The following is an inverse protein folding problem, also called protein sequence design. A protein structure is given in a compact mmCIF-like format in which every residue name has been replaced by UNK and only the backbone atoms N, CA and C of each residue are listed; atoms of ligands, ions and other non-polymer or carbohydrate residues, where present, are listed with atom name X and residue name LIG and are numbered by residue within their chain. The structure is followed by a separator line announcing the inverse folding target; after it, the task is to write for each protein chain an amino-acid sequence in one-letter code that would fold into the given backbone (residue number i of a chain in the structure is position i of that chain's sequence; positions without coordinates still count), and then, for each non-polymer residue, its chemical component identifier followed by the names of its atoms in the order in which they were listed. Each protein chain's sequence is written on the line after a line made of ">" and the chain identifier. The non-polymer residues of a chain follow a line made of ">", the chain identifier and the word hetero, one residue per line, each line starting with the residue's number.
data_IF_154808626225
#
_entry.id   IF_154808626225
#
_cell.length_a   1.000
_cell.length_b   1.000
_cell.length_c   1.000
_cell.angle_alpha   90.00
_cell.angle_beta   90.00
_cell.angle_gamma   90.00
#
_symmetry.space_group_name_H-M   'P 1'
#
loop_
_entity.id
_entity.type
_entity.pdbx_description
1 polymer ?
#
# COMPACT_ATOMS: atom_id res chain seq x y z
N UNK A 1 10.16 8.37 19.37
CA UNK A 1 9.18 9.07 18.85
C UNK A 1 7.97 8.89 19.74
N UNK A 2 7.49 10.17 19.92
CA UNK A 2 6.32 10.31 20.57
C UNK A 2 5.13 9.89 20.09
N UNK A 3 4.29 9.36 20.81
CA UNK A 3 2.88 8.37 20.45
C UNK A 3 2.29 9.86 19.92
N UNK A 4 1.16 9.73 19.05
CA UNK A 4 0.57 10.87 18.17
C UNK A 4 -0.68 10.85 18.78
N UNK A 5 -1.32 12.43 19.30
CA UNK A 5 -2.42 12.54 19.96
C UNK A 5 -3.32 11.74 19.72
N UNK A 6 -4.32 11.13 20.05
CA UNK A 6 -6.09 10.44 19.98
C UNK A 6 -6.95 11.80 19.19
N UNK A 7 -7.32 11.43 18.47
CA UNK A 7 -8.35 12.17 17.66
C UNK A 7 -9.80 12.29 18.89
N UNK A 8 -9.77 13.61 18.08
CA UNK A 8 -10.97 14.37 18.83
C UNK A 8 -12.57 13.43 19.07
N UNK A 9 -12.80 12.29 18.52
CA UNK A 9 -13.67 11.59 18.18
C UNK A 9 -13.31 10.09 19.12
N UNK A 10 -12.10 10.13 19.72
CA UNK A 10 -11.59 8.93 20.54
C UNK A 10 -11.49 9.87 21.71
N UNK A 11 -11.51 10.82 22.47
CA UNK A 11 -11.30 11.55 23.40
C UNK A 11 -12.48 11.49 24.64
N UNK A 12 -12.01 10.74 25.58
CA UNK A 12 -12.76 10.21 26.78
C UNK A 12 -12.60 11.23 28.14
N UNK A 13 -13.31 11.61 28.32
CA UNK A 13 -12.48 12.83 30.18
C UNK A 13 -13.50 13.81 30.14
N UNK A 14 -13.52 14.28 31.26
CA UNK A 14 -14.27 16.17 31.32
C UNK A 14 -12.71 17.13 30.57
N UNK A 15 -13.54 17.06 29.95
CA UNK A 15 -12.57 18.42 29.14
C UNK A 15 -13.87 19.63 28.93
N UNK A 16 -13.23 20.85 29.44
CA UNK A 16 -13.80 21.66 28.25
C UNK A 16 -14.80 21.83 27.06
N UNK A 17 -15.55 22.68 26.90
CA UNK A 17 -16.24 22.53 25.55
C UNK A 17 -14.60 23.62 24.65
N UNK A 18 -14.58 24.58 24.86
CA UNK A 18 -13.35 24.98 24.32
C UNK A 18 -12.61 24.43 23.80
N UNK A 19 -11.65 23.16 24.99
CA UNK A 19 -11.22 22.43 24.59
C UNK A 19 -10.69 21.86 23.75
N UNK A 20 -12.06 20.87 23.60
CA UNK A 20 -12.55 19.94 22.19
C UNK A 20 -12.58 20.75 21.08
N UNK A 21 -13.46 22.06 21.38
CA UNK A 21 -13.48 22.69 20.08
C UNK A 21 -11.66 23.40 19.61
N UNK A 22 -11.35 23.81 20.42
CA UNK A 22 -9.83 24.13 20.05
C UNK A 22 -9.22 22.99 19.49
N UNK A 23 -9.71 21.03 19.68
CA UNK A 23 -8.87 20.12 18.72
C UNK A 23 -9.63 19.89 17.79
N UNK A 24 -11.14 19.90 17.55
CA UNK A 24 -11.98 19.73 16.74
C UNK A 24 -11.23 20.62 15.39
N UNK A 25 -10.91 22.12 15.65
CA UNK A 25 -10.35 23.04 14.68
C UNK A 25 -9.32 23.28 13.97
N UNK A 26 -8.66 22.33 15.31
CA UNK A 26 -6.78 22.17 14.69
C UNK A 26 -6.92 21.11 14.21
N UNK A 27 -7.82 19.60 14.19
CA UNK A 27 -7.70 18.63 13.37
C UNK A 27 -8.36 18.66 11.63
N UNK A 28 -9.66 19.72 11.87
CA UNK A 28 -10.12 20.12 10.97
C UNK A 28 -9.06 21.03 9.97
N UNK A 29 -7.99 21.90 10.64
CA UNK A 29 -6.69 22.75 9.78
C UNK A 29 -6.53 21.44 8.87
N UNK A 30 -5.74 20.45 9.23
CA UNK A 30 -4.94 19.58 8.74
C UNK A 30 -5.58 18.95 7.60
N UNK A 31 -6.62 19.34 7.32
CA UNK A 31 -7.40 19.20 5.86
C UNK A 31 -7.46 19.95 5.40
N UNK A 32 -7.68 19.63 3.75
CA UNK A 32 -8.11 20.55 2.90
C UNK A 32 -9.44 20.88 2.50
N UNK A 33 -10.24 19.96 2.75
CA UNK A 33 -12.03 19.52 2.52
C UNK A 33 -12.07 19.26 0.84
N UNK A 34 -11.04 19.08 0.22
CA UNK A 34 -10.86 19.19 -1.28
C UNK A 34 -10.65 17.40 -1.35
N UNK A 35 -11.98 17.18 -2.30
CA UNK A 35 -11.04 15.69 -3.01
C UNK A 35 -10.13 15.27 -3.32
N UNK A 36 -9.35 14.24 -3.85
CA UNK A 36 -8.45 14.12 -4.25
C UNK A 36 -8.21 13.54 -6.12
N UNK A 37 -7.92 14.64 -6.40
CA UNK A 37 -7.61 14.47 -8.14
C UNK A 37 -6.67 13.13 -8.83
N UNK A 38 -7.01 12.85 -9.89
CA UNK A 38 -6.66 11.93 -10.75
C UNK A 38 -5.50 12.68 -11.84
N UNK A 39 -4.81 12.33 -11.39
CA UNK A 39 -3.19 13.36 -12.23
C UNK A 39 -2.64 12.53 -14.07
N UNK A 40 -2.62 11.16 -13.58
CA UNK A 40 -2.64 10.62 -14.86
C UNK A 40 -4.05 10.40 -15.79
N UNK A 41 -4.58 11.17 -16.16
CA UNK A 41 -6.04 10.95 -17.00
C UNK A 41 -5.44 11.22 -18.20
N UNK A 42 -4.25 10.69 -18.85
CA UNK A 42 -4.21 10.72 -20.12
C UNK A 42 -4.40 9.17 -20.91
N UNK A 43 -4.75 8.66 -21.73
CA UNK A 43 -5.23 7.40 -22.45
C UNK A 43 -4.38 6.09 -21.88
N UNK A 44 -3.07 6.50 -21.50
CA UNK A 44 -2.21 5.07 -21.06
C UNK A 44 -2.12 4.24 -20.03
N UNK A 45 -3.20 5.11 -18.83
CA UNK A 45 -3.10 4.68 -17.50
C UNK A 45 -4.19 3.94 -17.43
N UNK A 46 -4.70 3.07 -18.12
CA UNK A 46 -6.09 2.22 -17.62
C UNK A 46 -6.41 1.93 -16.78
N UNK A 47 -5.61 1.03 -16.32
CA UNK A 47 -5.43 -0.24 -14.62
C UNK A 47 -5.33 1.06 -13.55
N UNK A 48 -4.10 1.97 -13.78
CA UNK A 48 -3.74 2.90 -12.53
C UNK A 48 -5.58 3.65 -12.66
N UNK A 49 -5.96 3.85 -13.45
CA UNK A 49 -7.45 4.90 -13.96
C UNK A 49 -8.67 4.13 -12.92
N UNK A 50 -8.80 2.86 -13.42
CA UNK A 50 -9.71 1.71 -11.97
C UNK A 50 -9.23 1.59 -10.94
N UNK A 51 -7.97 1.78 -10.64
CA UNK A 51 -7.70 1.19 -9.13
C UNK A 51 -7.54 2.21 -8.45
N UNK A 52 -7.33 3.47 -9.32
CA UNK A 52 -7.69 4.90 -8.51
C UNK A 52 -9.26 5.05 -8.20
N UNK A 53 -10.20 5.21 -9.27
CA UNK A 53 -11.80 5.26 -8.87
C UNK A 53 -11.71 4.19 -7.38
N UNK A 54 -11.60 2.77 -7.65
CA UNK A 54 -11.52 1.77 -6.53
C UNK A 54 -11.44 2.60 -5.26
N UNK A 55 -10.08 2.90 -5.10
CA UNK A 55 -9.40 3.86 -3.85
C UNK A 55 -10.35 4.96 -3.58
N UNK A 56 -10.68 5.50 -4.18
CA UNK A 56 -11.18 7.04 -4.04
C UNK A 56 -12.64 6.38 -3.55
N UNK A 57 -13.29 5.65 -3.93
CA UNK A 57 -14.47 5.65 -3.48
C UNK A 57 -14.57 4.67 -2.33
N UNK A 58 -13.86 4.63 -1.61
CA UNK A 58 -13.65 3.47 0.02
C UNK A 58 -13.13 4.44 0.65
N UNK A 59 -12.04 5.53 0.41
CA UNK A 59 -12.00 6.81 1.14
C UNK A 59 -12.73 7.52 1.53
N UNK A 60 -13.48 7.99 0.39
CA UNK A 60 -14.96 8.99 0.51
C UNK A 60 -15.77 8.14 1.53
N UNK A 61 -16.20 6.50 1.96
CA UNK A 61 -17.22 6.08 2.32
C UNK A 61 -16.52 6.54 4.27
N UNK A 62 -14.87 6.73 4.04
CA UNK A 62 -14.33 6.77 5.52
C UNK A 62 -13.81 8.14 6.02
N UNK A 63 -14.25 8.92 4.84
CA UNK A 63 -13.95 10.65 5.18
C UNK A 63 -12.07 10.76 5.11
N UNK A 64 -12.16 10.15 4.28
CA UNK A 64 -10.35 10.60 4.06
C UNK A 64 -9.98 10.43 2.84
N UNK A 65 -11.33 11.14 1.68
CA UNK A 65 -10.57 11.60 0.54
C UNK A 65 -10.20 12.99 0.61
N UNK A 66 -9.31 13.18 0.60
CA UNK A 66 -8.93 14.34 0.66
C UNK A 66 -7.12 14.81 -0.06
N UNK A 67 -7.44 16.11 -0.91
CA UNK A 67 -6.36 15.89 -1.83
C UNK A 67 -4.85 16.42 -0.81
N UNK A 68 -5.00 16.04 0.25
CA UNK A 68 -3.50 16.33 0.29
C UNK A 68 -2.85 14.69 0.20
N UNK A 69 -3.49 13.86 0.16
CA UNK A 69 -3.30 12.42 -0.16
C UNK A 69 -3.16 12.56 -1.40
N UNK A 70 -3.56 13.20 -2.60
CA UNK A 70 -3.97 13.03 -3.75
C UNK A 70 -2.43 12.14 -4.65
N UNK A 71 -1.12 12.73 -4.25
CA UNK A 71 0.34 12.48 -4.76
C UNK A 71 0.61 10.65 -3.89
N UNK A 72 0.05 10.84 -3.43
CA UNK A 72 0.67 9.39 -2.38
C UNK A 72 -0.29 8.31 -3.04
N UNK A 73 -1.82 8.67 -3.20
CA UNK A 73 -2.79 7.55 -3.84
C UNK A 73 -2.30 7.63 -5.49
N UNK A 74 -1.77 8.95 -6.15
CA UNK A 74 -1.56 8.93 -7.40
C UNK A 74 -0.54 8.17 -7.92
N UNK A 75 0.83 7.78 -6.91
CA UNK A 75 1.76 7.19 -6.90
C UNK A 75 1.27 5.66 -6.75
N UNK A 76 0.44 5.19 -5.93
CA UNK A 76 0.25 3.88 -5.29
C UNK A 76 -0.81 3.06 -6.78
N UNK A 77 -0.96 4.16 -7.59
CA UNK A 77 -2.46 3.24 -8.51
C UNK A 77 -1.01 3.08 -9.73
N UNK A 78 -0.13 3.89 -10.12
CA UNK A 78 0.97 3.72 -10.91
C UNK A 78 1.60 2.83 -10.48
N UNK A 79 2.11 2.27 -9.05
CA UNK A 79 2.78 1.38 -9.16
C UNK A 79 1.81 0.17 -9.36
N UNK A 80 0.77 0.12 -8.93
CA UNK A 80 -0.10 -1.17 -9.06
C UNK A 80 -0.06 -1.19 -10.73
N UNK A 81 0.21 -0.12 -11.43
CA UNK A 81 -0.32 -1.05 -13.03
C UNK A 81 1.27 -1.32 -14.01
N UNK A 82 2.62 -1.04 -12.76
CA UNK A 82 3.94 -1.23 -13.26
C UNK A 82 4.53 -2.40 -12.88
N UNK A 83 3.45 -2.89 -11.65
CA UNK A 83 3.40 -4.24 -11.41
C UNK A 83 2.63 -5.45 -12.39
N UNK A 84 1.53 -5.06 -12.58
CA UNK A 84 0.93 -5.73 -13.84
C UNK A 84 1.93 -5.72 -15.08
N UNK A 85 2.45 -4.79 -15.28
CA UNK A 85 3.22 -4.90 -16.54
C UNK A 85 4.72 -6.01 -16.63
N UNK A 86 5.34 -5.82 -14.91
CA UNK A 86 6.38 -6.52 -15.07
C UNK A 86 5.87 -7.74 -15.28
N UNK A 87 4.97 -8.11 -14.85
CA UNK A 87 4.25 -9.73 -14.24
C UNK A 87 3.97 -10.17 -15.90
N UNK A 88 3.63 -9.20 -16.30
CA UNK A 88 3.06 -9.16 -18.24
C UNK A 88 4.52 -9.93 -18.76
N UNK A 89 5.46 -9.24 -18.63
CA UNK A 89 6.52 -9.21 -19.31
C UNK A 89 7.51 -10.36 -18.55
N UNK A 90 7.24 -10.65 -17.17
CA UNK A 90 7.59 -11.66 -16.88
C UNK A 90 7.18 -13.28 -17.46
N UNK A 91 5.74 -13.34 -17.44
CA UNK A 91 4.96 -14.26 -18.59
C UNK A 91 5.77 -14.46 -19.68
N UNK A 92 5.69 -13.32 -20.71
CA UNK A 92 6.78 -13.57 -22.28
C UNK A 92 7.85 -14.51 -21.72
N UNK A 93 8.67 -14.13 -20.71
CA UNK A 93 9.76 -14.46 -20.70
C UNK A 93 9.47 -16.24 -20.09
N UNK A 94 8.87 -16.63 -19.23
CA UNK A 94 8.12 -18.24 -19.14
C UNK A 94 7.79 -18.50 -20.68
N UNK A 95 6.92 -17.90 -20.99
CA UNK A 95 6.57 -18.83 -22.22
C UNK A 95 7.54 -18.77 -23.36
N UNK A 96 8.67 -17.56 -23.77
CA UNK A 96 9.62 -18.04 -24.54
C UNK A 96 10.72 -19.17 -24.17
N UNK A 97 10.74 -19.02 -22.84
CA UNK A 97 11.74 -20.42 -21.94
C UNK A 97 10.96 -21.75 -22.41
N UNK A 98 9.46 -22.16 -22.37
CA UNK A 98 8.89 -23.30 -22.56
C UNK A 98 8.99 -23.78 -24.11
N UNK A 99 8.53 -22.13 -24.88
CA UNK A 99 8.66 -22.86 -26.27
C UNK A 99 10.46 -23.23 -26.84
N UNK A 100 11.55 -22.38 -26.37
CA UNK A 100 12.96 -23.04 -26.39
C UNK A 100 12.98 -24.16 -25.56
N UNK A 101 12.65 -24.57 -25.04
CA UNK A 101 13.21 -25.98 -24.95
C UNK A 101 11.71 -27.21 -24.90
N UNK A 102 10.91 -26.82 -25.81
CA UNK A 102 10.02 -27.58 -26.89
C UNK A 102 10.70 -27.77 -27.86
N UNK A 103 11.15 -26.71 -28.73
CA UNK A 103 11.72 -26.84 -29.96
C UNK A 103 13.15 -27.48 -29.80
N UNK A 104 13.96 -27.61 -28.82
CA UNK A 104 14.93 -28.31 -28.79
C UNK A 104 14.46 -29.47 -28.41
N UNK A 105 13.75 -30.24 -27.61
CA UNK A 105 13.26 -31.43 -27.40
C UNK A 105 13.07 -31.96 -28.87
N UNK A 106 12.40 -31.15 -29.81
CA UNK A 106 11.81 -31.55 -31.27
C UNK A 106 12.89 -31.84 -32.10
N UNK A 107 13.86 -31.49 -31.84
CA UNK A 107 14.76 -31.29 -32.76
C UNK A 107 15.10 -30.24 -34.00
N UNK A 108 14.11 -29.04 -33.42
CA UNK A 108 13.58 -28.35 -34.45
C UNK A 108 14.83 -27.31 -34.57
N UNK A 109 15.98 -27.05 -33.54
CA UNK A 109 17.18 -26.05 -33.74
C UNK A 109 18.10 -27.22 -33.09
N UNK A 110 18.25 -28.36 -33.25
CA UNK A 110 19.53 -29.16 -32.82
C UNK A 110 20.10 -29.36 -33.90
N UNK A 111 20.03 -29.33 -35.26
CA UNK A 111 21.36 -28.94 -36.38
C UNK A 111 22.39 -28.68 -36.76
N UNK A 112 23.19 -28.41 -36.48
CA UNK A 112 24.43 -27.14 -36.50
C UNK A 112 24.64 -26.66 -38.15
N UNK A 113 24.34 -27.80 -38.94
CA UNK A 113 24.55 -27.68 -39.99
C UNK A 113 23.62 -26.90 -41.18
N UNK A 114 22.44 -26.99 -40.47
CA UNK A 114 20.72 -26.80 -41.08
C UNK A 114 20.57 -25.36 -40.42
N UNK A 115 20.83 -24.47 -40.03
CA UNK A 115 20.54 -23.12 -39.01
C UNK A 115 20.27 -23.30 -37.30
N UNK A 116 20.49 -24.90 -36.81
CA UNK A 116 20.48 -24.98 -35.34
C UNK A 116 21.77 -24.56 -34.34
N UNK A 117 21.10 -24.56 -33.02
CA UNK A 117 21.97 -23.97 -31.85
C UNK A 117 22.37 -24.97 -31.21
N UNK A 118 23.64 -25.18 -31.32
CA UNK A 118 24.62 -25.95 -30.42
C UNK A 118 24.27 -25.73 -28.86
N UNK A 119 24.41 -27.45 -28.56
CA UNK A 119 23.42 -27.97 -26.73
C UNK A 119 24.29 -26.48 -25.67
N UNK A 120 25.91 -26.05 -26.11
CA UNK A 120 26.30 -25.23 -24.97
C UNK A 120 25.50 -23.63 -25.37
N UNK A 121 24.97 -23.25 -26.47
CA UNK A 121 24.47 -22.00 -26.59
C UNK A 121 22.70 -21.86 -26.09
N UNK A 122 22.03 -23.39 -26.57
CA UNK A 122 21.27 -23.53 -25.57
C UNK A 122 21.07 -23.09 -24.41
N UNK A 123 21.81 -24.13 -23.43
CA UNK A 123 21.38 -24.05 -22.24
C UNK A 123 22.53 -22.62 -21.84
N UNK A 124 23.25 -21.30 -22.21
CA UNK A 124 23.47 -20.51 -22.48
C UNK A 124 22.22 -19.42 -22.92
N UNK A 125 20.94 -19.65 -23.77
CA UNK A 125 19.82 -18.89 -23.31
C UNK A 125 19.28 -19.24 -22.74
N UNK A 126 18.75 -20.32 -22.69
CA UNK A 126 18.08 -21.00 -20.92
C UNK A 126 18.69 -20.17 -19.77
N UNK A 127 19.82 -20.31 -19.50
CA UNK A 127 20.17 -19.58 -18.20
C UNK A 127 20.00 -17.73 -18.21
N UNK A 128 20.16 -17.39 -19.30
CA UNK A 128 19.82 -16.07 -20.20
C UNK A 128 18.63 -15.74 -19.93
N UNK A 129 17.45 -16.29 -20.10
CA UNK A 129 16.06 -16.24 -20.14
C UNK A 129 15.61 -16.29 -18.73
N UNK A 130 16.30 -17.54 -17.64
CA UNK A 130 15.79 -17.88 -16.49
C UNK A 130 16.40 -15.96 -15.51
N UNK A 131 18.06 -15.56 -15.81
CA UNK A 131 17.90 -14.91 -15.21
C UNK A 131 17.06 -13.25 -15.81
N UNK A 132 16.63 -13.06 -16.64
CA UNK A 132 15.80 -12.16 -17.14
C UNK A 132 14.45 -12.61 -15.81
N UNK A 133 13.94 -13.47 -15.97
CA UNK A 133 12.86 -14.01 -15.07
C UNK A 133 13.03 -13.39 -13.94
N UNK A 134 14.45 -13.98 -12.62
CA UNK A 134 14.93 -13.37 -11.83
C UNK A 134 14.93 -11.65 -11.71
N UNK A 135 15.17 -10.95 -12.84
CA UNK A 135 15.23 -9.91 -12.64
C UNK A 135 13.84 -9.32 -12.74
N UNK A 136 13.08 -9.83 -13.22
CA UNK A 136 11.48 -9.52 -13.27
C UNK A 136 10.98 -9.49 -11.51
N UNK A 137 11.12 -10.44 -10.82
CA UNK A 137 10.62 -10.88 -9.99
C UNK A 137 11.58 -10.06 -8.80
N UNK A 138 12.73 -9.43 -9.28
CA UNK A 138 13.16 -8.70 -7.77
C UNK A 138 12.78 -7.63 -8.30
N UNK A 139 12.62 -6.89 -9.48
CA UNK A 139 11.66 -5.54 -9.73
C UNK A 139 9.97 -5.83 -8.73
N UNK A 140 9.55 -6.78 -8.98
CA UNK A 140 8.46 -7.03 -8.94
C UNK A 140 8.19 -6.83 -7.20
N UNK A 141 8.92 -7.61 -6.52
CA UNK A 141 9.38 -7.62 -4.77
C UNK A 141 9.45 -6.13 -4.66
N UNK A 142 10.26 -5.53 -5.10
CA UNK A 142 10.98 -3.90 -4.94
C UNK A 142 9.57 -3.24 -5.02
N UNK A 143 8.60 -3.15 -5.80
CA UNK A 143 7.39 -2.31 -5.84
C UNK A 143 6.06 -2.77 -4.90
N UNK A 144 6.24 -4.16 -4.86
CA UNK A 144 5.22 -4.52 -4.09
C UNK A 144 5.62 -4.25 -2.55
N UNK A 145 6.90 -4.21 -1.71
CA UNK A 145 7.06 -3.71 -0.47
C UNK A 145 6.48 -2.16 -1.06
N UNK A 146 7.24 -1.18 -2.00
CA UNK A 146 6.96 -0.12 -2.09
C UNK A 146 5.02 0.20 -1.29
N UNK A 147 4.59 -0.93 -2.46
CA UNK A 147 2.85 -0.91 -2.35
C UNK A 147 2.56 -0.83 -1.00
N UNK A 148 2.97 -1.67 0.24
CA UNK A 148 2.67 -2.25 1.34
C UNK A 148 3.10 -1.43 2.27
N UNK A 149 4.32 -0.37 2.02
CA UNK A 149 4.69 0.61 2.71
C UNK A 149 3.58 1.87 2.81
N UNK A 150 3.25 2.31 1.17
CA UNK A 150 2.05 3.25 0.91
C UNK A 150 0.76 2.93 2.30
N UNK A 151 0.35 1.47 1.70
CA UNK A 151 -0.72 1.11 2.23
C UNK A 151 -0.99 1.13 4.15
N UNK A 152 0.17 0.81 4.66
CA UNK A 152 0.33 0.88 5.64
C UNK A 152 0.39 1.83 6.49
N UNK A 153 0.54 3.19 5.84
CA UNK A 153 0.52 4.62 6.56
C UNK A 153 -0.46 5.20 5.82
N UNK A 154 -1.63 4.54 5.05
CA UNK A 154 -2.69 5.01 4.14
C UNK A 154 -4.46 4.77 4.48
N UNK A 155 -4.09 3.74 5.48
CA UNK A 155 -5.58 3.00 6.60
C UNK A 155 -5.41 1.61 5.39
N UNK A 156 -4.94 1.40 4.39
CA UNK A 156 -5.59 0.38 3.42
C UNK A 156 -5.04 -1.18 4.35
N UNK A 157 -4.24 -1.09 4.81
CA UNK A 157 -4.72 -2.00 5.54
C UNK A 157 -5.04 -2.39 7.02
N UNK A 158 -5.82 -3.56 7.43
CA UNK A 158 -6.58 -3.99 8.92
C UNK A 158 -5.58 -3.37 9.75
N UNK A 159 -4.03 -3.51 10.07
CA UNK A 159 -3.70 -3.11 10.84
C UNK A 159 -3.47 -1.14 10.93
N UNK A 160 -2.92 -0.71 10.08
CA UNK A 160 -3.37 0.28 10.17
C UNK A 160 -4.61 1.06 10.20
N UNK A 161 -5.53 0.28 9.97
CA UNK A 161 -6.86 0.69 10.43
C UNK A 161 -7.24 0.77 11.92
N UNK A 162 -6.60 -0.44 12.41
CA UNK A 162 -6.44 -0.31 13.65
C UNK A 162 -5.54 0.25 14.79
N UNK A 163 -4.38 1.07 13.92
CA UNK A 163 -3.79 2.00 14.63
C UNK A 163 -4.97 3.05 14.95
N UNK A 164 -5.51 3.02 13.55
CA UNK A 164 -6.45 4.75 14.08
C UNK A 164 -7.42 4.69 15.24
N UNK A 165 -7.79 3.19 15.79
CA UNK A 165 -8.95 2.57 16.72
C UNK A 165 -8.34 2.85 18.64
N UNK A 166 -8.50 3.21 19.59
CA UNK A 166 -8.35 3.19 20.50
C UNK A 166 -8.03 2.27 21.29
N UNK A 167 -6.94 1.49 22.08
CA UNK A 167 -6.30 0.52 22.35
C UNK A 167 -6.69 -0.14 23.83
N UNK A 168 -7.35 1.23 24.41
CA UNK A 168 -7.51 0.70 25.78
C UNK A 168 -9.10 1.93 25.91
N UNK A 169 -10.02 1.13 26.46
CA UNK A 169 -11.02 2.92 27.49
C UNK A 169 -9.94 3.32 28.28
N UNK A 170 -9.79 4.68 28.20
CA UNK A 170 -9.61 5.04 29.42
C UNK A 170 -10.08 4.64 30.90
N UNK A 171 -9.07 4.69 31.16
CA UNK A 171 -9.45 4.47 33.07
C UNK A 171 -9.53 5.44 33.52
N UNK A 172 -10.98 6.07 34.16
CA UNK A 172 -11.84 7.12 34.21
C UNK A 172 -10.96 7.96 35.39
N UNK A 173 -10.07 8.72 34.76
CA UNK A 173 -9.64 9.20 36.52
C UNK A 173 -10.62 9.57 37.40
N UNK A 174 -10.71 8.80 38.26
CA UNK A 174 -11.81 9.63 39.38
C UNK A 174 -11.74 10.89 39.49
N UNK A 175 -12.68 11.78 39.08
CA UNK A 175 -12.29 13.59 39.68
C UNK A 175 -13.56 13.43 40.54
N UNK A 176 -13.82 14.98 41.02
CA UNK A 176 -13.93 15.08 42.42
C UNK A 176 -14.45 13.94 43.19
N UNK A 177 -15.78 14.12 43.59
CA UNK A 177 -15.93 13.35 45.19
C UNK A 177 -15.08 12.07 45.01
N UNK A 178 -14.90 11.14 43.75
CA UNK A 178 -14.10 10.11 43.98
C UNK A 178 -13.12 9.94 44.39
N UNK A 179 -12.25 10.69 43.68
CA UNK A 179 -10.99 11.30 44.31
C UNK A 179 -10.76 11.30 45.53
N UNK A 180 -12.06 11.94 46.09
CA UNK A 180 -11.29 12.37 47.40
C UNK A 180 -11.50 11.64 48.55
N UNK A 181 -12.96 10.84 48.11
CA UNK A 181 -13.30 9.62 49.07
C UNK A 181 -11.91 8.34 49.32
N UNK A 182 -11.54 8.51 47.57
CA UNK A 182 -10.06 7.32 47.74
C UNK A 182 -8.98 7.75 48.26
N UNK A 183 -8.75 9.06 48.43
CA UNK A 183 -7.54 9.91 49.29
C UNK A 183 -8.03 9.54 50.80
N UNK A 184 -9.28 9.63 51.27
CA UNK A 184 -9.48 9.16 52.33
C UNK A 184 -9.79 7.90 53.29
N UNK A 185 -9.93 7.14 52.06
CA UNK A 185 -10.16 5.64 52.49
C UNK A 185 -8.79 4.51 52.57
N UNK A 186 -7.61 5.79 51.95
CA UNK A 186 -5.89 5.34 51.96
C UNK A 186 -5.44 5.81 52.70
N UNK A 187 -6.02 6.86 53.67
CA UNK A 187 -5.42 7.59 54.77
C UNK A 187 -5.59 7.53 56.87
N UNK A 188 -5.36 5.80 56.68
CA UNK A 188 -5.64 5.34 58.07
C UNK A 188 -4.65 4.26 58.33
#
# INVERSE_FOLDING_TARGET
>A
MARPSKPVSMLEGHRTIDELQARRDAEAAMLTGKPMEMQFKKKGHKIAAKEFDRIKELLAKIGKDDALYEQIINTHCLLVEECEQIQDIRNQFVHSKAELAEDYNHDRTSDPEADGISAAEYYRLLAKLSQSIIGCDKELMAKRKMLLDIDKENVMTVQSALRSIPKKPEEKKKTGMAAFMEHRAGGG
#
